data_IF_141780989062
#
_entry.id   IF_141780989062
#
_cell.length_a   1.000
_cell.length_b   1.000
_cell.length_c   1.000
_cell.angle_alpha   90.00
_cell.angle_beta   90.00
_cell.angle_gamma   90.00
#
_symmetry.space_group_name_H-M   'P 1'
#
loop_
_entity.id
_entity.type
_entity.pdbx_description
1 polymer ?
#
# COMPACT_ATOMS: atom_id res chain seq x y z
N UNK A 1 11.54 21.00 -12.10
CA UNK A 1 10.30 22.24 -11.65
C UNK A 1 10.95 22.65 -10.61
N UNK A 2 10.22 24.22 -10.50
CA UNK A 2 10.24 25.03 -9.38
C UNK A 2 8.74 25.17 -8.37
N UNK A 3 9.14 24.81 -7.35
CA UNK A 3 8.14 24.53 -6.65
C UNK A 3 7.63 25.90 -5.86
N UNK A 4 6.59 26.52 -5.71
CA UNK A 4 5.64 27.35 -5.36
C UNK A 4 6.01 27.48 -3.58
N UNK A 5 5.94 28.39 -2.87
CA UNK A 5 5.75 29.07 -1.52
C UNK A 5 4.29 27.82 -1.07
N UNK A 6 3.73 28.19 -1.76
CA UNK A 6 2.10 27.16 -2.08
C UNK A 6 2.61 25.60 -1.79
N UNK A 7 3.19 25.09 -2.69
CA UNK A 7 3.55 24.07 -3.05
C UNK A 7 4.08 22.91 -1.27
N UNK A 8 5.09 24.05 -1.47
CA UNK A 8 5.88 23.84 0.37
C UNK A 8 4.97 23.97 2.00
N UNK A 9 4.04 24.47 1.24
CA UNK A 9 3.20 25.00 2.89
C UNK A 9 1.64 23.51 2.95
N UNK A 10 1.92 23.01 1.64
CA UNK A 10 0.91 22.05 1.62
C UNK A 10 1.67 20.54 1.98
N UNK A 11 2.79 20.24 1.37
CA UNK A 11 3.75 19.19 1.99
C UNK A 11 3.77 19.20 3.49
N UNK A 12 4.42 20.46 4.08
CA UNK A 12 4.62 20.46 5.18
C UNK A 12 3.34 20.58 6.38
N UNK A 13 2.01 21.11 6.10
CA UNK A 13 0.72 20.62 6.09
C UNK A 13 0.71 18.77 6.42
N UNK A 14 0.79 18.85 5.61
CA UNK A 14 0.28 17.01 5.13
C UNK A 14 1.34 15.99 6.47
N UNK A 15 2.51 16.59 6.42
CA UNK A 15 3.42 16.02 7.26
C UNK A 15 2.95 16.19 8.68
N UNK A 16 2.70 17.43 9.28
CA UNK A 16 2.20 18.28 10.73
C UNK A 16 0.86 17.44 10.93
N UNK A 17 -0.18 17.41 9.55
CA UNK A 17 -1.63 16.56 10.64
C UNK A 17 -1.34 15.00 10.28
N UNK A 18 -0.20 14.82 9.85
CA UNK A 18 -0.12 13.36 9.98
C UNK A 18 0.46 12.99 11.61
N UNK A 19 1.94 13.91 11.50
CA UNK A 19 2.15 12.89 12.93
C UNK A 19 1.23 13.52 14.03
N UNK A 20 0.73 14.50 13.82
CA UNK A 20 -0.51 15.76 14.95
C UNK A 20 -1.36 14.06 14.99
N UNK A 21 -1.47 13.21 14.05
CA UNK A 21 -2.93 12.60 14.36
C UNK A 21 -2.03 11.43 15.14
N UNK A 22 -0.61 10.83 14.58
CA UNK A 22 -0.52 9.94 15.03
C UNK A 22 0.10 9.83 16.65
N UNK A 23 0.88 11.44 17.25
CA UNK A 23 0.77 11.92 18.32
C UNK A 23 -0.52 12.05 19.39
N UNK A 24 -1.85 12.28 18.59
CA UNK A 24 -2.91 12.24 19.47
C UNK A 24 -3.52 10.99 20.16
N UNK A 25 -3.34 9.78 19.20
CA UNK A 25 -3.25 8.50 19.70
C UNK A 25 -1.96 7.72 20.74
N UNK A 26 -1.40 8.63 20.79
CA UNK A 26 -0.04 7.81 21.54
C UNK A 26 -0.26 7.96 23.12
N UNK A 27 -1.17 8.37 23.46
CA UNK A 27 -1.58 7.88 25.15
C UNK A 27 -2.14 6.90 25.32
N UNK A 28 -3.15 6.69 24.12
CA UNK A 28 -3.70 5.23 24.10
C UNK A 28 -2.79 4.10 23.43
N UNK A 29 -2.21 4.17 22.81
CA UNK A 29 -1.25 3.50 22.45
C UNK A 29 -0.48 2.98 23.86
N UNK A 30 -0.04 3.62 24.38
CA UNK A 30 0.79 3.43 25.77
C UNK A 30 0.28 2.47 26.92
N UNK A 31 -1.27 2.36 27.17
CA UNK A 31 -1.56 1.68 27.93
C UNK A 31 -1.59 0.56 28.32
N UNK A 32 -1.80 -0.56 27.47
CA UNK A 32 -1.17 -1.57 27.04
C UNK A 32 -0.78 -2.40 25.89
N UNK A 33 -0.08 -3.51 26.02
CA UNK A 33 0.25 -4.26 24.56
C UNK A 33 -0.77 -4.70 23.64
N UNK A 34 -2.12 -4.75 24.44
CA UNK A 34 -3.08 -5.22 22.82
C UNK A 34 -3.97 -3.74 22.58
N UNK A 35 -3.77 -2.38 23.18
CA UNK A 35 -4.15 -1.32 22.75
C UNK A 35 -3.05 -1.06 21.74
N UNK A 36 -1.46 -1.19 22.18
CA UNK A 36 -0.43 -1.21 20.98
C UNK A 36 -0.58 -1.99 19.90
N UNK A 37 -0.87 -3.13 19.74
CA UNK A 37 -0.39 -4.14 18.53
C UNK A 37 -2.22 -4.28 18.19
N UNK A 38 -3.02 -4.39 18.67
CA UNK A 38 -4.52 -4.68 18.54
C UNK A 38 -5.77 -3.90 18.63
N UNK A 39 -5.16 -2.48 18.89
CA UNK A 39 -6.22 -1.75 19.45
C UNK A 39 -7.19 -2.14 20.02
N UNK A 40 -7.37 -2.81 21.13
CA UNK A 40 -8.39 -3.51 21.96
C UNK A 40 -9.08 -4.34 21.20
N UNK A 41 -9.21 -4.73 19.61
CA UNK A 41 -9.67 -5.30 18.82
C UNK A 41 -11.18 -4.03 18.68
N UNK A 42 -11.45 -2.95 19.16
CA UNK A 42 -12.05 -2.33 18.86
C UNK A 42 -12.40 -1.04 17.58
N UNK A 43 -11.62 -1.50 16.81
CA UNK A 43 -11.46 -1.21 15.58
C UNK A 43 -12.83 -1.63 14.38
N UNK A 44 -13.17 0.23 13.93
CA UNK A 44 -14.57 -0.16 13.32
C UNK A 44 -14.21 -1.14 11.66
N UNK A 45 -14.97 -1.66 11.04
CA UNK A 45 -14.49 -2.71 10.19
C UNK A 45 -14.22 -1.63 8.98
N UNK A 46 -14.55 -0.07 8.35
CA UNK A 46 -14.46 0.31 7.46
C UNK A 46 -12.86 1.04 7.75
N UNK A 47 -12.50 1.22 8.47
CA UNK A 47 -11.28 1.96 9.45
C UNK A 47 -10.04 0.58 9.03
N UNK A 48 -10.30 -0.19 9.86
CA UNK A 48 -9.08 -1.66 9.60
C UNK A 48 -9.15 -1.67 8.11
N UNK A 49 -10.56 -2.07 7.35
CA UNK A 49 -10.24 -2.20 5.67
C UNK A 49 -9.79 -0.99 4.74
N UNK A 50 -10.24 0.45 5.14
CA UNK A 50 -9.48 1.54 4.62
C UNK A 50 -7.72 1.20 5.08
N UNK A 51 -7.10 1.13 6.35
CA UNK A 51 -5.90 1.19 6.24
C UNK A 51 -5.38 -0.46 5.47
N UNK A 52 -5.61 -1.60 5.51
CA UNK A 52 -5.43 -2.38 5.04
C UNK A 52 -4.91 -1.98 3.60
N UNK A 53 -6.27 -1.32 2.61
CA UNK A 53 -5.91 -0.82 1.52
C UNK A 53 -4.60 0.31 1.18
N UNK A 54 -4.91 1.31 1.92
CA UNK A 54 -3.98 2.03 2.47
C UNK A 54 -2.37 1.45 2.67
N UNK A 55 -2.38 0.30 3.28
CA UNK A 55 -1.15 -0.62 3.32
C UNK A 55 -0.62 -0.78 2.20
N UNK A 56 -1.25 -1.43 1.49
CA UNK A 56 -1.12 -1.64 0.28
C UNK A 56 -1.15 -0.83 -0.78
N UNK A 57 -1.19 0.33 -1.16
CA UNK A 57 -1.48 1.81 -1.91
C UNK A 57 0.36 2.70 -1.39
N UNK A 58 1.25 2.06 -1.24
CA UNK A 58 2.85 2.45 -1.59
C UNK A 58 2.77 3.47 -2.44
N UNK A 59 4.08 4.10 -2.71
CA UNK A 59 4.24 5.07 -3.71
C UNK A 59 4.77 4.11 -4.91
N UNK A 60 5.18 2.68 -4.90
CA UNK A 60 5.79 1.94 -6.20
C UNK A 60 4.04 1.82 -6.32
N UNK A 61 3.00 1.18 -5.90
CA UNK A 61 1.87 0.60 -6.54
C UNK A 61 1.65 1.18 -7.72
N UNK A 62 1.24 2.91 -7.60
CA UNK A 62 0.86 3.47 -8.88
C UNK A 62 1.94 3.33 -9.95
N UNK A 63 2.93 3.59 -9.92
CA UNK A 63 4.08 3.33 -10.66
C UNK A 63 4.20 2.05 -11.23
N UNK A 64 4.06 0.97 -10.76
CA UNK A 64 3.80 -0.23 -11.00
C UNK A 64 2.65 -0.87 -11.88
N UNK A 65 1.27 -0.18 -11.73
CA UNK A 65 0.27 -0.18 -12.43
C UNK A 65 0.18 0.36 -13.57
N UNK A 66 0.60 1.69 -13.55
CA UNK A 66 0.92 2.72 -14.59
C UNK A 66 2.16 2.11 -15.63
N UNK A 67 2.69 1.72 -15.27
CA UNK A 67 3.81 0.57 -16.25
C UNK A 67 3.10 -0.72 -16.80
N UNK A 68 2.17 -1.49 -16.00
CA UNK A 68 1.56 -2.28 -16.47
C UNK A 68 0.99 -2.23 -17.48
N UNK A 69 -0.30 -0.79 -17.38
CA UNK A 69 -1.27 -0.66 -17.59
C UNK A 69 -0.49 -0.06 -19.27
N UNK A 70 0.16 0.77 -19.07
CA UNK A 70 1.31 1.09 -20.64
C UNK A 70 1.74 0.20 -21.28
N UNK A 71 1.83 -1.23 -20.96
CA UNK A 71 2.36 -1.94 -21.76
C UNK A 71 2.10 -2.88 -22.33
N UNK A 72 0.39 -3.09 -21.29
CA UNK A 72 -0.33 -4.77 -21.72
C UNK A 72 -1.71 -4.09 -21.79
N UNK A 73 -1.62 -2.97 -21.57
CA UNK A 73 -3.75 -2.39 -21.73
C UNK A 73 -4.18 -2.69 -20.37
N UNK A 74 -5.27 -2.60 -20.52
CA UNK A 74 -6.04 -2.53 -19.15
C UNK A 74 -5.73 -3.92 -18.90
N UNK A 75 -5.85 -5.07 -19.38
CA UNK A 75 -5.67 -6.47 -18.90
C UNK A 75 -4.61 -6.59 -18.13
N UNK A 76 -3.40 -5.80 -18.08
CA UNK A 76 -2.67 -5.69 -17.61
C UNK A 76 -2.26 -6.21 -16.08
N UNK A 77 -3.62 -5.29 -15.57
CA UNK A 77 -4.23 -5.49 -14.11
C UNK A 77 -4.99 -6.69 -13.63
N UNK A 78 -4.85 -7.80 -14.29
CA UNK A 78 -5.21 -9.27 -14.00
C UNK A 78 -4.09 -10.17 -13.41
N UNK A 79 -2.63 -9.06 -13.43
CA UNK A 79 -1.42 -9.78 -12.47
C UNK A 79 -1.75 -9.53 -11.18
N UNK A 80 -2.00 -8.86 -10.82
CA UNK A 80 -2.50 -8.11 -9.57
C UNK A 80 -4.01 -8.53 -8.62
N UNK A 81 -4.79 -8.47 -9.95
CA UNK A 81 -6.54 -8.63 -9.40
C UNK A 81 -6.68 -10.03 -8.97
N UNK A 82 -6.14 -10.82 -9.77
CA UNK A 82 -6.03 -12.59 -9.31
C UNK A 82 -5.78 -12.59 -7.82
N UNK A 83 -4.69 -11.65 -7.18
CA UNK A 83 -4.02 -12.18 -5.91
C UNK A 83 -5.44 -11.21 -4.91
N UNK A 84 -5.75 -10.06 -5.21
CA UNK A 84 -6.96 -9.53 -4.61
C UNK A 84 -8.04 -10.65 -4.54
N UNK A 85 -8.47 -11.24 -5.35
CA UNK A 85 -9.72 -12.35 -5.82
C UNK A 85 -9.58 -13.14 -4.27
N UNK A 86 -8.53 -13.57 -4.54
CA UNK A 86 -7.64 -15.01 -3.54
C UNK A 86 -8.08 -14.53 -1.76
N UNK A 87 -7.24 -13.42 -1.99
CA UNK A 87 -6.86 -12.67 -0.57
C UNK A 87 -8.49 -11.99 0.19
N UNK A 88 -9.66 -11.77 -0.72
CA UNK A 88 -10.95 -11.78 -0.47
C UNK A 88 -11.79 -13.39 0.02
N UNK A 89 -11.78 -13.96 -1.25
CA UNK A 89 -11.80 -15.61 -0.07
C UNK A 89 -10.71 -15.82 0.86
N UNK A 90 -9.94 -15.62 1.23
CA UNK A 90 -8.91 -16.37 2.27
C UNK A 90 -9.42 -15.25 3.63
N UNK A 91 -9.78 -14.07 3.28
CA UNK A 91 -10.56 -13.21 4.58
C UNK A 91 -12.12 -13.85 5.53
N UNK A 92 -12.60 -14.08 3.69
CA UNK A 92 -14.22 -14.72 3.64
C UNK A 92 -14.18 -15.90 4.63
N UNK A 93 -13.75 -16.76 4.24
CA UNK A 93 -13.34 -18.31 4.55
C UNK A 93 -12.74 -18.13 6.36
N UNK A 94 -11.72 -17.22 6.58
CA UNK A 94 -10.99 -17.75 7.69
C UNK A 94 -10.86 -17.08 8.86
N UNK A 95 -11.45 -15.54 8.28
CA UNK A 95 -11.34 -14.52 9.27
C UNK A 95 -12.31 -14.26 10.36
N UNK A 96 -13.46 -15.75 10.53
CA UNK A 96 -14.05 -15.79 11.49
C UNK A 96 -12.77 -17.09 12.53
N UNK A 97 -12.61 -17.96 11.70
CA UNK A 97 -11.47 -18.40 12.79
C UNK A 97 -10.25 -18.37 13.16
N UNK A 98 -9.42 -16.90 12.24
CA UNK A 98 -8.72 -16.38 12.84
C UNK A 98 -9.08 -15.20 14.29
N UNK A 99 -10.37 -14.53 13.90
CA UNK A 99 -10.75 -13.94 15.51
C UNK A 99 -10.76 -15.53 16.49
N UNK A 100 -11.20 -15.76 16.43
CA UNK A 100 -11.56 -16.90 17.03
C UNK A 100 -10.40 -17.88 17.86
N UNK A 101 -9.04 -17.82 17.28
CA UNK A 101 -7.40 -18.12 17.65
C UNK A 101 -7.11 -17.64 18.64
N UNK A 102 -7.59 -15.67 18.40
CA UNK A 102 -7.16 -14.66 19.82
C UNK A 102 -5.64 -14.93 19.92
N UNK A 103 -4.91 -15.06 18.67
CA UNK A 103 -3.53 -14.83 18.64
C UNK A 103 -3.21 -13.26 18.06
N UNK A 104 -1.80 -12.86 18.73
CA UNK A 104 -1.73 -11.44 18.79
C UNK A 104 -0.62 -11.54 16.91
N UNK A 105 0.21 -12.95 16.56
CA UNK A 105 0.94 -12.94 15.72
C UNK A 105 0.60 -14.11 14.65
N UNK A 106 0.83 -14.22 13.57
CA UNK A 106 0.11 -15.02 13.01
C UNK A 106 1.10 -16.73 12.99
N UNK A 107 1.90 -15.62 13.43
CA UNK A 107 3.45 -17.55 13.37
C UNK A 107 2.85 -17.80 15.12
N UNK A 108 2.60 -17.10 15.82
CA UNK A 108 1.42 -17.70 17.11
C UNK A 108 0.99 -18.65 16.66
N UNK A 109 -0.06 -18.90 15.82
CA UNK A 109 -1.04 -19.77 15.38
C UNK A 109 -0.50 -21.04 14.97
N UNK A 110 0.65 -20.82 14.22
CA UNK A 110 1.38 -22.04 13.77
C UNK A 110 1.82 -22.84 15.04
N UNK A 111 2.02 -22.36 15.88
CA UNK A 111 2.60 -22.72 17.17
C UNK A 111 1.79 -23.05 17.61
N UNK A 112 0.49 -22.48 17.87
CA UNK A 112 -0.79 -23.01 18.42
C UNK A 112 -1.47 -24.56 17.68
N UNK A 113 -0.91 -24.81 16.45
CA UNK A 113 -1.81 -25.28 15.59
C UNK A 113 -1.06 -26.89 15.80
N UNK A 114 0.49 -26.94 15.58
CA UNK A 114 1.05 -28.24 15.97
C UNK A 114 2.11 -28.48 16.96
N UNK A 115 2.41 -27.23 18.36
CA UNK A 115 2.76 -27.61 19.18
C UNK A 115 4.43 -28.40 19.34
N UNK A 116 4.67 -27.86 20.71
CA UNK A 116 6.06 -28.62 20.68
C UNK A 116 7.36 -27.75 20.50
N UNK A 117 8.22 -27.86 20.57
CA UNK A 117 9.64 -27.80 20.71
C UNK A 117 9.66 -27.55 18.90
N UNK A 118 9.32 -28.28 18.25
CA UNK A 118 9.48 -27.85 16.93
C UNK A 118 8.77 -26.81 16.20
N UNK A 119 7.42 -26.51 16.38
CA UNK A 119 6.69 -25.34 16.02
C UNK A 119 7.43 -24.33 16.61
N UNK A 120 7.60 -23.99 18.02
CA UNK A 120 8.56 -22.99 18.77
C UNK A 120 9.68 -22.81 17.80
N UNK A 121 10.51 -23.75 17.32
CA UNK A 121 11.88 -23.42 16.88
C UNK A 121 11.00 -23.33 15.44
N UNK A 122 10.18 -23.50 14.35
CA UNK A 122 9.72 -22.54 13.16
C UNK A 122 9.30 -21.51 13.20
N UNK A 123 8.56 -21.00 14.43
CA UNK A 123 8.12 -19.65 15.25
C UNK A 123 9.40 -18.87 14.76
N UNK A 124 10.03 -19.28 15.80
CA UNK A 124 11.35 -18.40 16.06
C UNK A 124 11.79 -18.12 15.06
N UNK A 125 12.20 -19.13 13.68
CA UNK A 125 12.64 -18.88 12.34
C UNK A 125 12.00 -18.16 11.58
N UNK A 126 10.54 -18.11 11.53
CA UNK A 126 9.98 -17.64 10.95
C UNK A 126 9.94 -15.72 11.34
N UNK A 127 9.41 -15.77 12.53
CA UNK A 127 10.09 -14.41 13.10
C UNK A 127 11.14 -13.56 12.66
N UNK A 128 12.02 -14.24 12.63
CA UNK A 128 13.81 -14.00 12.50
C UNK A 128 13.36 -13.63 10.27
N UNK A 129 12.95 -14.58 10.21
CA UNK A 129 13.05 -14.64 8.20
C UNK A 129 11.95 -13.31 8.02
N UNK A 130 10.93 -13.09 8.67
CA UNK A 130 10.10 -11.94 8.28
C UNK A 130 10.53 -11.02 8.38
N UNK A 131 10.43 -10.76 9.94
CA UNK A 131 11.53 -9.32 10.42
C UNK A 131 12.43 -9.20 9.91
N UNK A 132 12.99 -10.09 9.10
CA UNK A 132 14.78 -9.52 8.62
C UNK A 132 14.94 -9.35 6.72
N UNK A 133 14.75 -10.22 6.60
CA UNK A 133 15.03 -10.16 5.23
C UNK A 133 14.09 -10.20 4.15
N UNK A 134 12.29 -9.88 4.59
CA UNK A 134 11.76 -9.38 4.23
C UNK A 134 11.34 -8.53 4.30
N UNK A 135 10.92 -8.34 5.40
CA UNK A 135 10.57 -6.56 5.38
C UNK A 135 11.73 -5.64 5.37
N UNK A 136 12.96 -6.22 5.41
CA UNK A 136 14.03 -5.28 5.34
C UNK A 136 13.98 -4.93 3.25
N UNK A 137 13.62 -5.92 2.64
CA UNK A 137 13.59 -6.14 1.17
C UNK A 137 13.17 -5.43 0.82
N UNK A 138 11.43 -5.53 1.00
CA UNK A 138 10.13 -4.33 1.03
C UNK A 138 10.34 -2.75 1.57
N UNK A 139 10.95 -2.38 2.69
CA UNK A 139 11.58 -1.43 2.86
C UNK A 139 12.68 -0.82 2.40
N UNK A 140 13.42 -0.88 1.53
CA UNK A 140 14.47 -1.41 0.74
C UNK A 140 13.99 -0.78 -0.62
N UNK A 141 13.05 -1.57 -1.11
CA UNK A 141 12.22 -1.77 -2.59
C UNK A 141 11.58 -0.02 -2.62
N UNK A 142 10.32 0.23 -1.46
CA UNK A 142 9.11 0.87 -1.33
C UNK A 142 10.11 2.45 -1.19
N UNK A 143 10.85 2.15 -0.12
CA UNK A 143 12.00 3.57 -0.10
C UNK A 143 12.75 4.19 -1.42
N UNK A 144 13.16 3.08 -2.27
CA UNK A 144 13.71 3.51 -3.76
C UNK A 144 13.21 4.04 -4.40
N UNK A 145 11.65 3.63 -4.67
CA UNK A 145 10.36 4.36 -5.36
C UNK A 145 10.42 5.97 -4.87
N UNK A 146 9.78 6.06 -3.51
CA UNK A 146 10.03 7.01 -2.81
C UNK A 146 11.32 8.02 -3.09
N UNK A 147 12.42 7.70 -2.96
CA UNK A 147 13.54 8.67 -3.46
C UNK A 147 13.73 9.12 -4.87
N UNK A 148 13.51 8.06 -5.53
CA UNK A 148 13.05 8.51 -7.03
C UNK A 148 11.70 9.56 -7.38
N UNK A 149 10.39 9.54 -6.91
CA UNK A 149 9.86 10.52 -7.08
C UNK A 149 10.35 11.47 -6.41
N UNK A 150 11.05 11.80 -4.92
CA UNK A 150 11.58 12.98 -4.39
C UNK A 150 12.85 13.79 -5.62
N UNK A 151 13.69 12.84 -5.97
CA UNK A 151 14.57 13.22 -6.86
C UNK A 151 14.20 13.85 -7.82
N UNK A 152 13.38 13.32 -8.55
CA UNK A 152 12.76 14.09 -10.25
C UNK A 152 11.95 15.34 -9.32
N UNK A 153 11.36 15.41 -8.61
CA UNK A 153 10.21 16.12 -8.42
C UNK A 153 10.77 17.49 -7.36
N UNK A 154 12.18 17.38 -6.58
CA UNK A 154 12.91 18.18 -5.51
C UNK A 154 14.12 18.48 -6.22
N UNK A 155 14.52 17.54 -6.85
CA UNK A 155 15.98 17.71 -7.40
C UNK A 155 17.08 17.32 -6.03
N UNK A 156 16.71 16.68 -5.02
CA UNK A 156 17.48 16.57 -4.15
C UNK A 156 17.88 15.44 -3.92
N UNK A 157 19.33 15.08 -3.00
CA UNK A 157 20.18 14.09 -3.40
C UNK A 157 19.27 12.67 -2.55
N UNK A 158 19.78 11.76 -3.09
CA UNK A 158 18.99 10.19 -2.77
C UNK A 158 19.06 10.44 -1.08
N UNK A 159 20.43 10.35 -0.57
CA UNK A 159 20.80 9.99 0.77
C UNK A 159 19.81 10.50 1.67
N UNK A 160 20.01 12.70 1.16
CA UNK A 160 19.43 13.26 1.88
C UNK A 160 17.95 13.27 2.46
N UNK A 161 17.03 12.59 0.88
CA UNK A 161 15.54 12.36 0.66
C UNK A 161 15.44 11.44 1.90
N UNK A 162 15.88 10.04 1.48
CA UNK A 162 16.25 8.81 2.15
C UNK A 162 16.07 8.90 3.85
N UNK A 163 17.17 9.66 4.10
CA UNK A 163 17.23 9.98 5.37
C UNK A 163 15.80 10.66 6.35
N UNK A 164 15.41 11.75 5.62
CA UNK A 164 14.23 12.62 5.68
C UNK A 164 13.24 11.90 5.96
N UNK A 165 12.80 10.82 5.11
CA UNK A 165 11.77 10.31 4.94
C UNK A 165 11.34 9.20 6.32
N UNK A 166 12.68 8.52 6.67
CA UNK A 166 13.09 8.10 7.72
C UNK A 166 12.81 8.19 8.80
N UNK A 167 13.33 9.50 9.14
CA UNK A 167 13.28 10.53 9.91
C UNK A 167 11.91 10.61 11.15
N UNK A 168 11.50 10.93 9.49
CA UNK A 168 9.82 12.05 10.02
C UNK A 168 9.10 10.36 10.21
N UNK A 169 9.43 9.27 9.45
CA UNK A 169 8.29 8.06 9.24
C UNK A 169 8.24 7.65 10.73
N UNK A 170 9.63 6.92 10.93
CA UNK A 170 9.96 6.33 12.19
C UNK A 170 9.61 7.14 13.73
N UNK A 171 9.43 8.40 12.78
CA UNK A 171 9.59 9.98 14.08
C UNK A 171 7.83 9.66 14.65
N UNK A 172 6.81 9.79 14.09
CA UNK A 172 5.50 9.39 14.41
C UNK A 172 5.28 7.97 14.55
N UNK A 173 5.51 7.15 13.82
CA UNK A 173 4.91 5.84 13.87
C UNK A 173 5.63 5.00 15.07
N UNK A 174 6.42 5.23 15.41
CA UNK A 174 6.78 4.42 17.04
C UNK A 174 5.80 5.17 18.18
N UNK A 175 5.03 6.57 18.22
CA UNK A 175 4.62 6.68 19.23
C UNK A 175 2.89 6.60 18.82
N UNK A 176 2.50 6.07 17.67
CA UNK A 176 1.21 6.28 17.10
C UNK A 176 0.71 4.92 17.85
N UNK A 177 1.41 3.84 17.95
CA UNK A 177 0.69 2.31 18.27
C UNK A 177 -0.38 2.10 16.63
N UNK A 178 -0.84 1.09 16.74
CA UNK A 178 -2.32 0.57 15.51
C UNK A 178 -3.47 1.34 15.26
N UNK A 179 -3.79 2.28 16.56
CA UNK A 179 -5.18 3.02 16.25
C UNK A 179 -4.41 4.26 15.78
N UNK A 180 -3.19 5.12 15.98
CA UNK A 180 -2.66 6.30 15.03
C UNK A 180 -2.43 5.75 13.57
N UNK A 181 -1.20 4.60 13.59
CA UNK A 181 -1.16 4.16 12.61
C UNK A 181 -2.75 3.75 11.46
N UNK A 182 -3.79 3.30 11.79
CA UNK A 182 -4.64 3.15 11.14
C UNK A 182 -5.45 4.49 10.67
N UNK A 183 -5.92 5.56 11.40
CA UNK A 183 -6.57 6.46 11.00
C UNK A 183 -5.34 7.81 10.93
N UNK A 184 -4.01 7.34 10.99
CA UNK A 184 -3.09 8.46 9.49
C UNK A 184 -3.30 7.52 8.22
N UNK A 185 -2.68 5.98 7.80
CA UNK A 185 -3.31 5.51 6.94
C UNK A 185 -5.21 6.18 6.22
N UNK A 186 -5.48 6.67 6.90
CA UNK A 186 -6.98 6.30 6.43
C UNK A 186 -7.13 7.92 6.13
N UNK A 187 -7.00 9.31 6.54
CA UNK A 187 -6.47 10.21 5.82
C UNK A 187 -5.44 10.23 4.97
N UNK A 188 -4.28 9.51 4.95
CA UNK A 188 -3.73 9.68 3.70
C UNK A 188 -3.82 8.65 2.67
N UNK A 189 -4.49 8.11 2.85
CA UNK A 189 -5.43 7.23 1.83
C UNK A 189 -6.52 8.20 1.00
N UNK A 190 -6.86 8.89 1.82
CA UNK A 190 -8.17 9.89 1.13
C UNK A 190 -7.06 10.86 0.29
N UNK A 191 -6.24 11.65 1.36
CA UNK A 191 -5.38 12.39 0.38
C UNK A 191 -4.96 11.82 -1.08
N UNK A 192 -3.90 10.46 -0.97
CA UNK A 192 -3.62 10.13 -2.17
C UNK A 192 -4.78 9.63 -3.02
N UNK A 193 -5.88 9.52 -2.79
CA UNK A 193 -7.18 9.07 -3.70
C UNK A 193 -7.11 9.99 -4.33
N UNK A 194 -7.58 11.36 -3.31
CA UNK A 194 -7.62 12.20 -4.52
C UNK A 194 -7.10 13.02 -5.44
N UNK A 195 -5.57 12.63 -4.80
CA UNK A 195 -4.75 13.07 -5.90
C UNK A 195 -4.56 12.41 -7.24
N UNK A 196 -4.84 10.78 -6.98
CA UNK A 196 -4.65 9.94 -8.07
C UNK A 196 -5.81 10.41 -9.14
N UNK A 197 -7.42 11.00 -8.43
CA UNK A 197 -8.24 11.13 -9.12
C UNK A 197 -8.31 12.74 -10.42
N UNK A 198 -7.46 13.01 -9.29
CA UNK A 198 -7.70 14.69 -10.04
C UNK A 198 -5.86 15.00 -11.29
N UNK A 199 -4.95 14.14 -11.31
CA UNK A 199 -4.45 13.74 -11.65
C UNK A 199 -4.69 12.68 -13.37
N UNK A 200 -5.39 12.14 -13.12
CA UNK A 200 -6.14 11.32 -14.31
C UNK A 200 -6.97 12.43 -14.73
N UNK A 201 -7.62 13.23 -14.25
CA UNK A 201 -9.18 14.03 -14.72
C UNK A 201 -8.09 15.22 -15.82
N UNK A 202 -6.36 15.41 -15.18
CA UNK A 202 -5.61 16.43 -15.51
C UNK A 202 -4.92 15.76 -17.28
N UNK A 203 -4.70 14.54 -16.80
CA UNK A 203 -4.06 13.69 -18.02
C UNK A 203 -4.89 13.73 -18.75
N UNK A 204 -6.08 13.20 -19.03
CA UNK A 204 -7.01 13.20 -20.18
C UNK A 204 -7.14 14.85 -20.53
N UNK A 205 -7.34 15.63 -20.12
CA UNK A 205 -7.47 16.62 -20.39
C UNK A 205 -6.15 17.30 -21.30
N UNK A 206 -5.09 16.93 -21.03
CA UNK A 206 -4.10 17.45 -21.64
C UNK A 206 -3.80 16.86 -23.34
N UNK A 207 -4.50 15.43 -23.01
CA UNK A 207 -4.10 14.38 -24.29
C UNK A 207 -5.40 14.94 -25.24
N UNK A 208 -6.18 16.00 -24.83
CA UNK A 208 -6.90 16.08 -25.90
C UNK A 208 -8.57 15.78 -25.63
N UNK A 209 -8.80 14.85 -24.05
CA UNK A 209 -10.01 14.62 -24.31
C UNK A 209 -10.07 12.93 -24.36
N UNK A 210 -11.44 12.45 -23.83
CA UNK A 210 -11.36 11.16 -24.05
C UNK A 210 -11.55 10.34 -25.54
N UNK A 211 -12.08 10.82 -26.32
CA UNK A 211 -12.08 10.45 -27.60
C UNK A 211 -10.68 10.25 -27.82
N UNK A 212 -9.92 11.68 -27.90
CA UNK A 212 -8.27 11.42 -28.32
C UNK A 212 -7.59 9.97 -28.09
N UNK A 213 -7.67 10.00 -26.63
CA UNK A 213 -7.04 8.99 -25.74
C UNK A 213 -7.59 7.23 -26.09
N UNK A 214 -8.93 7.20 -26.63
CA UNK A 214 -9.40 6.22 -26.53
C UNK A 214 -8.89 5.63 -28.51
N UNK A 215 -8.86 6.87 -29.04
CA UNK A 215 -8.53 6.63 -30.48
C UNK A 215 -6.86 6.32 -30.42
N UNK A 216 -6.04 6.82 -29.72
CA UNK A 216 -4.47 6.80 -29.70
C UNK A 216 -4.58 5.59 -29.02
N UNK A 217 -4.98 5.00 -27.84
CA UNK A 217 -4.59 3.93 -27.15
C UNK A 217 -4.88 2.94 -28.12
N UNK A 218 -6.18 2.90 -28.80
CA UNK A 218 -6.83 1.69 -29.86
C UNK A 218 -5.78 1.69 -30.80
N UNK A 219 -5.06 2.41 -31.43
CA UNK A 219 -4.36 2.53 -32.13
C UNK A 219 -2.53 1.74 -32.25
N UNK A 220 -2.58 2.14 -30.65
CA UNK A 220 -1.16 1.93 -29.99
C UNK A 220 -1.15 0.41 -30.12
N UNK A 221 -2.22 0.04 -29.73
CA UNK A 221 -2.85 -1.71 -28.84
C UNK A 221 -2.83 -2.04 -29.87
N UNK A 222 -3.50 -1.79 -31.72
CA UNK A 222 -3.96 -2.48 -32.52
C UNK A 222 -5.22 -2.38 -32.37
N UNK A 223 -5.96 -2.75 -31.41
CA UNK A 223 -7.64 -2.79 -31.28
C UNK A 223 -7.96 -1.77 -29.95
N UNK A 224 -8.93 -1.67 -29.93
CA UNK A 224 -10.06 -0.69 -28.26
C UNK A 224 -9.94 -2.03 -27.35
N UNK A 225 -10.30 -3.35 -28.05
CA UNK A 225 -10.56 -4.44 -27.08
C UNK A 225 -8.70 -5.05 -26.56
N UNK A 226 -7.71 -4.65 -27.28
CA UNK A 226 -6.50 -4.86 -27.07
C UNK A 226 -6.03 -3.67 -26.02
N UNK A 227 -6.69 -2.49 -25.95
CA UNK A 227 -6.24 -1.28 -24.90
C UNK A 227 -7.08 -1.39 -24.30
N UNK A 228 -8.42 -1.77 -23.89
CA UNK A 228 -9.64 -1.78 -22.76
C UNK A 228 -10.30 -3.01 -22.18
N UNK A 229 -9.85 -4.21 -22.75
CA UNK A 229 -10.44 -5.07 -22.33
C UNK A 229 -9.86 -5.51 -20.41
N UNK A 230 -10.93 -5.45 -19.89
CA UNK A 230 -10.97 -6.06 -18.35
C UNK A 230 -10.03 -7.30 -18.39
N UNK A 231 -9.91 -8.48 -18.93
CA UNK A 231 -10.04 -9.26 -19.29
C UNK A 231 -8.36 -9.83 -20.26
N UNK A 232 -7.92 -10.29 -19.70
CA UNK A 232 -6.82 -10.83 -20.79
C UNK A 232 -7.07 -11.66 -21.76
N UNK A 233 -6.39 -11.84 -22.84
CA UNK A 233 -6.95 -13.13 -24.02
C UNK A 233 -7.13 -14.26 -23.72
N UNK A 234 -8.03 -14.85 -24.56
CA UNK A 234 -8.45 -16.56 -24.01
C UNK A 234 -7.17 -17.29 -24.74
N UNK A 235 -5.95 -17.71 -24.05
CA UNK A 235 -5.20 -18.42 -24.01
C UNK A 235 -3.73 -18.34 -24.17
N UNK A 236 -3.81 -16.79 -23.35
CA UNK A 236 -2.83 -15.86 -23.42
C UNK A 236 -1.62 -17.17 -22.13
N UNK A 237 -0.76 -16.52 -21.75
CA UNK A 237 0.06 -17.26 -20.62
C UNK A 237 -0.68 -16.78 -19.13
N UNK A 238 -1.63 -16.11 -19.25
CA UNK A 238 -2.27 -15.48 -17.87
C UNK A 238 -3.63 -16.07 -17.39
N UNK A 239 -4.21 -16.28 -19.13
CA UNK A 239 -5.74 -16.84 -18.85
C UNK A 239 -5.70 -18.07 -19.91
N UNK A 240 -4.71 -19.37 -19.19
CA UNK A 240 -4.48 -20.23 -20.47
C UNK A 240 -6.40 -21.51 -20.53
N UNK A 241 -6.92 -20.50 -20.86
CA UNK A 241 -8.33 -21.32 -21.03
C UNK A 241 -8.19 -21.18 -22.57
N UNK A 242 -7.96 -22.20 -22.99
CA UNK A 242 -8.20 -22.67 -24.56
C UNK A 242 -9.68 -23.42 -24.30
#
# INVERSE_FOLDING_TARGET
MRLFFSDWLIIVLYFVVSAAIGLAYSRRASESLAEYFVSGRALPWWLAGTSMVATTFSADTPLVVAGLVARYGVAGNWLWWNGAISGILTVFFFARLWRRAGVLTDLEFAELRYGGRPAAALRGFRALYLALPINLIIMGWVTRAMVTVLQISLNIDPWTAAIILFAVTAGYTIFAGLWGVVVTDTFQFVVKMGGVIVLAVLAVKSVGGLDVLTREASAHFGSRDAAFSVLPPTGSAWLPLS
#
